data_IF_742367789673
#
_entry.id   IF_742367789673
#
_cell.length_a   1.000
_cell.length_b   1.000
_cell.length_c   1.000
_cell.angle_alpha   90.00
_cell.angle_beta   90.00
_cell.angle_gamma   90.00
#
_symmetry.space_group_name_H-M   'P 1'
#
loop_
_entity.id
_entity.type
_entity.pdbx_description
1 polymer ?
#
# COMPACT_ATOMS: atom_id res chain seq x y z
N UNK A 1 21.50 -12.07 -48.25
CA UNK A 1 20.48 -10.96 -48.94
C UNK A 1 19.17 -11.17 -48.27
N UNK A 2 18.80 -10.03 -47.57
CA UNK A 2 17.21 -9.58 -47.75
C UNK A 2 16.65 -10.18 -46.32
N UNK A 3 16.93 -9.74 -45.57
CA UNK A 3 16.30 -8.13 -45.14
C UNK A 3 14.49 -8.19 -44.77
N UNK A 4 13.95 -7.68 -43.65
CA UNK A 4 12.69 -6.84 -43.55
C UNK A 4 11.86 -8.16 -42.96
N UNK A 5 10.91 -7.77 -42.32
CA UNK A 5 10.50 -6.65 -41.47
C UNK A 5 10.21 -6.81 -40.32
N UNK A 6 10.62 -5.88 -39.45
CA UNK A 6 10.45 -4.48 -38.73
C UNK A 6 8.89 -4.50 -38.27
N UNK A 7 8.65 -5.03 -36.91
CA UNK A 7 7.68 -4.13 -36.42
C UNK A 7 6.92 -4.95 -35.01
N UNK A 8 7.63 -5.32 -33.69
CA UNK A 8 7.03 -4.92 -32.41
C UNK A 8 7.76 -4.33 -31.78
N UNK A 9 7.89 -3.11 -31.94
CA UNK A 9 8.85 -1.89 -31.11
C UNK A 9 7.48 -1.49 -30.67
N UNK A 10 6.81 -2.33 -29.34
CA UNK A 10 6.06 -1.64 -28.16
C UNK A 10 6.35 -2.56 -27.19
N UNK A 11 7.35 -2.74 -26.83
CA UNK A 11 7.60 -2.71 -25.34
C UNK A 11 8.29 -1.19 -24.89
N UNK A 12 7.53 -0.05 -25.87
CA UNK A 12 8.18 1.23 -24.79
C UNK A 12 6.41 1.75 -24.06
N UNK A 13 6.24 0.36 -22.93
CA UNK A 13 5.41 1.07 -21.89
C UNK A 13 6.58 1.32 -21.22
N UNK A 14 7.03 2.38 -21.61
CA UNK A 14 7.89 3.44 -19.90
C UNK A 14 6.76 2.64 -18.92
N UNK A 15 6.96 2.41 -17.85
CA UNK A 15 6.38 2.23 -16.90
C UNK A 15 5.83 3.75 -16.00
N UNK A 16 4.64 3.73 -17.13
CA UNK A 16 3.60 5.02 -16.10
C UNK A 16 3.08 4.14 -14.90
N UNK A 17 4.04 3.95 -14.02
CA UNK A 17 2.98 4.07 -12.44
C UNK A 17 3.00 5.54 -12.78
N UNK A 18 1.33 5.43 -12.62
CA UNK A 18 0.59 6.75 -12.63
C UNK A 18 1.17 7.79 -11.58
N UNK A 19 1.70 8.90 -12.09
CA UNK A 19 2.63 9.54 -11.16
C UNK A 19 1.40 10.58 -10.88
N UNK A 20 1.30 10.58 -9.50
CA UNK A 20 0.17 11.30 -8.72
C UNK A 20 0.60 12.35 -8.79
N UNK A 21 -0.71 13.12 -9.45
CA UNK A 21 -0.58 15.13 -9.31
C UNK A 21 -0.15 15.65 -8.43
N UNK A 22 0.14 16.47 -8.28
CA UNK A 22 0.43 17.22 -6.91
C UNK A 22 -0.87 17.90 -6.10
N UNK A 23 -1.86 17.81 -6.57
CA UNK A 23 -2.99 18.22 -6.32
C UNK A 23 -3.38 16.84 -5.53
N UNK A 24 -3.15 15.64 -6.33
CA UNK A 24 -3.84 14.28 -5.56
C UNK A 24 -2.50 13.86 -4.38
N UNK A 25 -1.62 14.41 -4.25
CA UNK A 25 -0.58 13.87 -3.56
C UNK A 25 -0.92 14.92 -2.02
N UNK A 26 -1.11 16.05 -1.97
CA UNK A 26 -1.65 16.96 -1.20
C UNK A 26 -3.44 16.25 -0.54
N UNK A 27 -4.24 15.65 -1.17
CA UNK A 27 -5.31 15.28 -0.84
C UNK A 27 -5.06 13.93 -0.14
N UNK A 28 -3.90 13.20 -0.75
CA UNK A 28 -3.92 12.07 0.20
C UNK A 28 -2.96 12.56 1.93
N UNK A 29 -2.42 13.47 1.72
CA UNK A 29 -1.23 13.99 3.04
C UNK A 29 -2.26 14.35 3.45
N UNK A 30 -2.95 15.61 3.35
CA UNK A 30 -4.26 15.76 3.92
C UNK A 30 -5.21 15.04 4.75
N UNK A 31 -5.62 14.10 3.96
CA UNK A 31 -6.95 12.78 4.65
C UNK A 31 -5.78 11.93 5.36
N UNK A 32 -4.65 11.60 4.87
CA UNK A 32 -3.57 10.51 5.88
C UNK A 32 -3.62 11.36 7.01
N UNK A 33 -3.39 12.59 7.47
CA UNK A 33 -2.95 13.71 8.52
C UNK A 33 -4.31 13.24 9.44
N UNK A 34 -5.66 13.16 9.03
CA UNK A 34 -6.60 13.21 9.87
C UNK A 34 -6.85 11.67 10.87
N UNK A 35 -5.76 10.50 10.23
CA UNK A 35 -6.21 9.60 10.58
C UNK A 35 -4.13 8.73 11.01
N UNK A 36 -3.14 9.24 10.51
CA UNK A 36 -1.95 8.79 11.07
C UNK A 36 -1.67 8.20 12.35
N UNK A 37 -1.97 8.69 13.32
CA UNK A 37 -1.76 8.77 14.85
C UNK A 37 -3.11 7.44 15.21
N UNK A 38 -4.31 7.36 14.59
CA UNK A 38 -4.52 6.12 14.82
C UNK A 38 -4.78 4.85 14.60
N UNK A 39 -2.93 4.73 14.88
CA UNK A 39 -2.71 3.13 14.44
C UNK A 39 -2.58 2.17 14.59
N UNK A 40 -3.39 2.06 15.84
CA UNK A 40 -4.01 0.75 16.48
C UNK A 40 -5.53 0.71 16.28
N UNK A 41 -6.30 1.78 15.76
CA UNK A 41 -7.18 1.66 15.24
C UNK A 41 -7.84 1.35 13.74
N UNK A 42 -6.98 1.52 13.13
CA UNK A 42 -6.60 1.05 11.52
C UNK A 42 -6.19 -0.39 11.43
N UNK A 43 -4.94 -0.59 12.36
CA UNK A 43 -5.11 -2.37 12.30
C UNK A 43 -6.25 -3.05 13.13
N UNK A 44 -6.73 -2.39 13.65
CA UNK A 44 -7.79 -3.21 14.69
C UNK A 44 -8.72 -3.42 13.37
N UNK A 45 -9.14 -1.92 12.73
CA UNK A 45 -10.40 -2.45 11.75
C UNK A 45 -10.11 -3.53 10.25
N UNK A 46 -8.77 -3.12 10.39
CA UNK A 46 -8.68 -4.85 8.87
C UNK A 46 -8.48 -5.82 9.89
N UNK A 47 -8.01 -6.14 10.88
CA UNK A 47 -8.32 -7.75 11.76
C UNK A 47 -9.39 -7.99 12.06
N UNK A 48 -10.76 -6.96 12.22
CA UNK A 48 -11.76 -7.41 12.48
C UNK A 48 -12.37 -7.61 11.13
N UNK A 49 -11.87 -7.01 10.02
CA UNK A 49 -12.44 -7.29 9.06
C UNK A 49 -12.29 -8.92 7.89
N UNK A 50 -10.96 -9.42 8.69
CA UNK A 50 -10.21 -9.76 7.56
C UNK A 50 -9.38 -11.20 8.98
N UNK A 51 -10.22 -12.08 9.49
CA UNK A 51 -9.78 -12.85 10.33
C UNK A 51 -8.34 -13.44 9.58
N UNK A 52 -8.39 -14.19 8.41
CA UNK A 52 -6.97 -14.79 7.93
C UNK A 52 -6.25 -13.83 7.52
N UNK A 53 -6.09 -12.72 7.39
CA UNK A 53 -4.90 -11.67 7.57
C UNK A 53 -4.73 -12.19 9.12
N UNK A 54 -5.47 -11.55 10.24
CA UNK A 54 -4.60 -11.43 11.23
C UNK A 54 -4.06 -12.92 11.51
N UNK A 55 -4.39 -14.23 11.45
CA UNK A 55 -4.02 -15.49 11.33
C UNK A 55 -2.79 -15.51 10.97
N UNK A 56 -1.98 -15.21 10.22
CA UNK A 56 -1.16 -14.80 9.58
C UNK A 56 0.41 -14.16 10.27
N UNK A 57 -0.23 -13.78 11.71
CA UNK A 57 0.76 -13.11 12.77
C UNK A 57 0.51 -14.00 14.00
N UNK A 58 1.36 -14.96 14.14
CA UNK A 58 1.05 -16.28 15.09
C UNK A 58 1.11 -15.44 16.71
N UNK A 59 1.60 -14.07 16.70
CA UNK A 59 1.63 -13.95 17.75
C UNK A 59 -0.32 -13.18 18.44
N UNK A 60 -0.81 -13.54 17.36
CA UNK A 60 -2.04 -12.52 17.52
C UNK A 60 -2.67 -14.23 16.97
N UNK A 61 -2.50 -15.03 16.26
CA UNK A 61 -3.54 -16.08 16.26
C UNK A 61 -4.45 -16.61 17.06
N UNK A 62 -5.65 -17.12 16.80
CA UNK A 62 -6.58 -17.68 17.68
C UNK A 62 -6.42 -16.92 18.74
N UNK A 63 -6.27 -15.56 19.04
CA UNK A 63 -6.63 -14.77 20.39
C UNK A 63 -7.90 -14.03 19.47
N UNK A 64 -8.60 -13.55 21.29
CA UNK A 64 -9.22 -12.44 20.44
C UNK A 64 -9.04 -11.54 20.22
N UNK A 65 -9.74 -10.40 19.71
CA UNK A 65 -9.07 -8.86 19.27
C UNK A 65 -8.85 -8.08 20.06
N UNK A 66 -10.55 -8.30 21.14
CA UNK A 66 -10.82 -6.85 22.26
C UNK A 66 -9.38 -7.39 23.15
N UNK A 67 -9.22 -8.34 23.40
CA UNK A 67 -8.46 -8.80 24.45
C UNK A 67 -6.58 -8.53 24.04
N UNK A 68 -6.50 -8.04 22.77
CA UNK A 68 -5.08 -7.98 22.04
C UNK A 68 -5.10 -6.48 21.88
N UNK A 69 -5.49 -5.59 21.27
CA UNK A 69 -6.06 -4.15 20.70
C UNK A 69 -5.02 -3.38 22.09
N UNK A 70 -4.99 -3.76 23.12
CA UNK A 70 -4.38 -2.99 23.97
C UNK A 70 -3.27 -3.67 24.01
N UNK A 71 -2.55 -4.64 23.86
CA UNK A 71 -1.29 -4.96 24.18
C UNK A 71 0.06 -4.14 23.51
N UNK A 72 0.92 -4.35 24.17
CA UNK A 72 2.58 -3.75 23.16
C UNK A 72 2.58 -4.32 22.08
N UNK A 73 2.47 -5.62 21.87
CA UNK A 73 2.78 -6.16 20.79
C UNK A 73 1.91 -5.54 19.24
N UNK A 74 0.81 -5.80 19.66
CA UNK A 74 -0.45 -4.93 18.45
C UNK A 74 0.09 -3.49 18.43
N UNK A 75 0.49 -2.85 19.22
CA UNK A 75 0.97 -1.42 19.11
C UNK A 75 1.82 -1.09 18.55
N UNK A 76 2.97 -1.87 19.09
CA UNK A 76 4.30 -1.95 18.05
C UNK A 76 4.40 -2.59 16.64
N UNK A 77 3.32 -3.17 16.54
CA UNK A 77 2.58 -3.61 15.10
C UNK A 77 2.03 -2.89 14.09
N UNK A 78 1.06 -2.63 14.37
CA UNK A 78 0.19 -1.05 14.20
C UNK A 78 1.08 -0.01 13.88
N UNK A 79 2.33 0.21 14.59
CA UNK A 79 2.90 1.31 14.52
C UNK A 79 3.88 0.79 13.47
N UNK A 80 3.99 -0.48 13.05
CA UNK A 80 5.29 -0.51 11.94
C UNK A 80 4.46 -0.05 10.61
N UNK A 81 3.53 -0.73 10.42
CA UNK A 81 2.51 -1.15 9.10
C UNK A 81 2.23 0.21 8.77
N UNK A 82 1.82 1.94 10.01
CA UNK A 82 1.05 2.68 9.68
C UNK A 82 2.62 3.51 9.28
N UNK A 83 3.87 3.60 9.98
CA UNK A 83 5.34 3.85 9.71
C UNK A 83 5.55 3.80 8.30
N UNK A 84 5.45 2.70 7.24
CA UNK A 84 5.74 2.36 6.27
C UNK A 84 4.98 3.35 5.46
N UNK A 85 3.21 2.77 5.60
CA UNK A 85 2.59 4.48 4.38
C UNK A 85 2.97 5.32 5.00
N UNK A 86 3.19 5.84 6.26
CA UNK A 86 3.48 7.56 5.88
C UNK A 86 5.13 7.71 5.79
N UNK A 87 5.75 7.00 5.50
CA UNK A 87 7.41 6.76 4.54
C UNK A 87 6.30 7.32 3.59
N UNK A 88 6.15 6.34 2.38
CA UNK A 88 5.71 6.34 1.21
C UNK A 88 4.98 7.48 0.85
N UNK A 89 3.87 7.93 2.20
CA UNK A 89 3.76 9.32 1.84
C UNK A 89 4.51 10.31 1.98
N UNK A 90 5.36 10.53 2.88
CA UNK A 90 6.55 11.80 2.57
C UNK A 90 7.08 11.54 1.45
N UNK A 91 7.43 10.99 0.72
CA UNK A 91 7.88 10.95 -0.55
C UNK A 91 7.18 11.58 -1.11
N UNK A 92 6.28 11.89 -1.35
CA UNK A 92 5.09 12.94 -2.47
C UNK A 92 5.55 13.91 -2.19
N UNK A 93 6.43 14.64 -1.38
CA UNK A 93 6.97 16.17 -1.24
C UNK A 93 8.68 16.06 -1.13
N UNK A 94 9.19 15.44 -1.84
CA UNK A 94 10.26 15.56 -1.96
C UNK A 94 10.53 16.48 -4.08
N UNK A 95 11.32 17.28 -3.95
CA UNK A 95 11.71 17.95 -5.22
C UNK A 95 12.30 17.18 -6.60
N UNK A 96 12.35 16.13 -5.81
CA UNK A 96 12.93 15.41 -6.91
C UNK A 96 12.00 14.62 -7.35
N UNK A 97 11.22 13.89 -7.93
CA UNK A 97 9.94 13.41 -8.56
C UNK A 97 11.01 12.11 -8.88
N UNK A 98 11.62 11.75 -9.66
CA UNK A 98 12.60 10.67 -10.06
C UNK A 98 12.90 10.05 -9.02
N UNK A 99 13.91 10.46 -7.83
CA UNK A 99 14.64 9.76 -7.07
C UNK A 99 13.10 9.45 -6.09
N UNK A 100 12.04 9.87 -5.70
CA UNK A 100 11.17 9.10 -4.95
C UNK A 100 10.50 8.54 -5.71
N UNK A 101 10.01 8.22 -6.88
CA UNK A 101 9.69 7.29 -7.76
C UNK A 101 9.89 5.97 -7.59
N UNK A 102 11.76 6.10 -7.58
CA UNK A 102 12.64 5.14 -7.46
C UNK A 102 12.95 4.59 -6.09
N UNK A 103 12.59 5.27 -5.21
CA UNK A 103 12.70 4.88 -3.51
C UNK A 103 11.55 4.58 -3.33
N UNK A 104 9.86 5.25 -3.77
CA UNK A 104 8.77 4.33 -4.12
C UNK A 104 9.16 2.73 -4.20
N UNK A 105 9.24 2.93 -5.61
CA UNK A 105 9.56 1.05 -5.90
C UNK A 105 10.14 0.35 -5.54
N UNK A 106 11.54 0.65 -4.70
CA UNK A 106 12.48 -0.21 -3.92
C UNK A 106 11.72 -0.48 -2.49
N UNK A 107 11.31 0.81 -2.01
CA UNK A 107 10.01 -0.37 -0.61
C UNK A 107 9.07 -1.09 -0.84
N UNK A 108 8.78 -0.69 -2.11
CA UNK A 108 7.14 -1.48 -2.39
C UNK A 108 7.44 -3.18 -2.36
N UNK A 109 8.85 -2.80 -3.74
CA UNK A 109 9.39 -4.64 -4.21
C UNK A 109 10.02 -5.12 -2.77
N UNK A 110 10.32 -4.43 -1.94
CA UNK A 110 10.64 -5.35 -0.39
C UNK A 110 9.62 -5.54 0.14
N UNK A 111 8.65 -5.20 0.32
CA UNK A 111 7.49 -5.11 0.82
C UNK A 111 6.89 -6.60 0.33
N UNK A 112 7.14 -6.52 -1.19
CA UNK A 112 6.49 -7.77 -1.95
C UNK A 112 7.15 -8.68 -1.61
N UNK A 113 8.33 -8.89 -1.82
CA UNK A 113 9.28 -10.09 -1.82
C UNK A 113 9.42 -10.78 0.20
N UNK A 114 9.51 -9.44 0.73
CA UNK A 114 9.35 -9.92 2.36
C UNK A 114 7.83 -10.79 2.77
N UNK A 115 6.93 -10.07 2.04
CA UNK A 115 5.64 -10.50 2.28
C UNK A 115 5.04 -12.20 1.69
N UNK A 116 5.95 -12.45 0.19
CA UNK A 116 5.50 -13.64 -0.55
C UNK A 116 6.72 -14.74 0.50
N UNK A 117 7.81 -14.73 1.05
CA UNK A 117 8.38 -15.34 1.93
C UNK A 117 7.60 -15.89 3.43
N UNK A 118 6.05 -15.31 3.78
CA UNK A 118 5.66 -15.48 4.37
C UNK A 118 4.02 -15.99 4.15
N UNK A 119 4.32 -15.87 2.65
CA UNK A 119 3.09 -16.79 2.19
C UNK A 119 1.17 -15.87 2.24
N UNK A 120 2.15 -14.62 2.18
CA UNK A 120 0.78 -13.16 2.10
C UNK A 120 0.32 -13.24 0.41
N UNK A 121 -0.81 -13.40 0.22
CA UNK A 121 -1.48 -13.51 -1.49
C UNK A 121 -2.08 -12.46 -1.65
N UNK A 122 -1.87 -11.99 -3.15
CA UNK A 122 -2.88 -10.93 -3.64
C UNK A 122 -4.28 -10.59 -3.21
N UNK A 123 -5.02 -12.38 -2.87
CA UNK A 123 -6.11 -11.77 -2.07
C UNK A 123 -5.93 -10.85 -0.69
N UNK A 124 -5.12 -11.57 -0.18
CA UNK A 124 -4.47 -10.84 1.36
C UNK A 124 -4.42 -9.53 1.18
N UNK A 125 -3.72 -8.79 0.40
CA UNK A 125 -3.28 -7.46 -0.23
C UNK A 125 -4.65 -6.48 -0.52
N UNK A 126 -5.52 -7.00 -1.54
CA UNK A 126 -6.78 -6.54 -1.50
C UNK A 126 -7.87 -6.55 -0.76
N UNK A 127 -7.53 -7.71 0.13
CA UNK A 127 -8.33 -7.61 1.40
C UNK A 127 -8.32 -6.68 2.18
N UNK A 128 -6.53 -5.91 2.71
CA UNK A 128 -6.47 -5.35 3.17
C UNK A 128 -6.41 -3.68 2.43
N UNK A 129 -6.24 -3.63 1.57
CA UNK A 129 -6.44 -2.55 0.41
C UNK A 129 -8.11 -2.21 0.89
N UNK A 130 -8.89 -3.10 1.11
CA UNK A 130 -10.67 -2.59 1.32
C UNK A 130 -10.70 -2.14 2.32
N UNK A 131 -10.25 -2.75 3.10
CA UNK A 131 -10.76 -2.51 4.78
C UNK A 131 -9.90 -1.16 5.37
N UNK A 132 -8.44 -1.01 4.88
CA UNK A 132 -8.06 0.19 5.03
C UNK A 132 -9.15 1.48 4.12
N UNK A 133 -9.63 1.66 3.31
CA UNK A 133 -9.77 2.20 2.24
C UNK A 133 -11.46 2.83 3.00
N UNK A 134 -11.81 1.31 3.53
CA UNK A 134 -13.52 1.52 4.16
C UNK A 134 -13.10 2.45 5.65
N UNK A 135 -11.81 2.11 6.14
CA UNK A 135 -11.82 2.87 7.10
C UNK A 135 -11.31 4.40 7.12
N UNK A 136 -10.83 4.66 6.45
CA UNK A 136 -10.24 6.09 5.37
C UNK A 136 -11.93 6.86 5.09
N UNK A 137 -12.74 6.00 4.83
CA UNK A 137 -14.14 6.56 4.29
C UNK A 137 -15.01 6.88 5.52
N UNK A 138 -14.79 6.28 6.67
CA UNK A 138 -15.33 6.51 7.79
C UNK A 138 -14.75 7.67 8.92
N UNK A 139 -13.40 7.80 8.69
CA UNK A 139 -12.56 8.78 9.97
C UNK A 139 -12.09 9.50 9.09
N UNK A 140 -12.32 10.52 7.76
CA UNK A 140 -11.61 11.25 7.41
C UNK A 140 -12.67 12.19 6.13
N UNK A 141 -12.37 13.58 6.10
CA UNK A 141 -13.30 14.12 5.51
C UNK A 141 -13.11 13.61 3.65
N UNK A 142 -14.02 12.71 3.38
CA UNK A 142 -14.30 12.14 2.14
C UNK A 142 -15.13 12.22 1.50
N UNK A 143 -14.41 13.17 0.26
CA UNK A 143 -15.07 13.49 -0.94
C UNK A 143 -14.41 12.40 -2.48
N UNK A 144 -15.58 12.78 -3.19
CA UNK A 144 -14.91 12.01 -4.41
C UNK A 144 -13.33 12.34 -5.13
N UNK A 145 -12.86 13.15 -5.04
CA UNK A 145 -11.86 13.71 -5.52
C UNK A 145 -10.58 13.08 -3.89
N UNK A 146 -11.00 13.00 -3.09
CA UNK A 146 -10.09 12.06 -1.94
C UNK A 146 -10.12 10.89 -2.20
N UNK A 147 -11.17 10.43 -2.44
CA UNK A 147 -11.45 8.82 -2.97
C UNK A 147 -10.40 8.36 -4.47
N UNK A 148 -10.79 9.17 -5.38
CA UNK A 148 -9.94 9.46 -6.46
C UNK A 148 -8.33 9.31 -6.76
N UNK A 149 -7.84 9.94 -5.67
CA UNK A 149 -6.66 10.31 -5.30
C UNK A 149 -6.44 8.88 -4.52
N UNK A 150 -7.02 8.56 -3.40
CA UNK A 150 -6.38 7.46 -2.37
C UNK A 150 -6.54 5.67 -4.02
N UNK A 151 -7.64 5.90 -4.41
CA UNK A 151 -7.41 4.57 -5.37
C UNK A 151 -6.56 4.79 -6.41
N UNK A 152 -6.24 5.87 -7.03
CA UNK A 152 -5.35 5.51 -8.00
C UNK A 152 -3.35 5.36 -6.72
N UNK A 153 -3.25 6.08 -5.95
CA UNK A 153 -2.28 5.03 -5.09
C UNK A 153 -2.14 4.34 -4.78
N UNK A 154 -3.19 3.59 -4.45
CA UNK A 154 -3.15 2.16 -4.24
C UNK A 154 -3.61 1.13 -6.06
N UNK A 155 -3.57 1.76 -6.48
CA UNK A 155 -3.70 0.70 -8.02
C UNK A 155 -1.96 0.63 -8.39
N UNK A 156 -1.16 2.21 -8.33
CA UNK A 156 0.29 2.49 -8.51
C UNK A 156 1.23 1.47 -7.61
N UNK A 157 0.81 1.44 -6.48
CA UNK A 157 1.28 1.04 -6.01
C UNK A 157 1.05 -0.78 -5.46
N UNK A 158 -0.17 -1.39 -5.69
CA UNK A 158 -0.20 -2.42 -6.00
C UNK A 158 -0.04 -3.18 -7.66
N UNK A 159 0.12 -2.45 -8.65
CA UNK A 159 0.91 -2.83 -9.94
C UNK A 159 2.59 -2.74 -9.49
N UNK A 160 2.95 -2.17 -8.52
CA UNK A 160 4.38 -2.60 -8.55
C UNK A 160 4.50 -3.73 -7.81
N UNK A 161 3.36 -3.97 -6.45
CA UNK A 161 3.44 -5.11 -5.30
C UNK A 161 2.90 -6.48 -6.16
N UNK A 162 2.37 -6.15 -7.04
CA UNK A 162 2.10 -7.95 -7.58
C UNK A 162 2.74 -7.90 -8.98
N UNK A 163 3.48 -7.19 -9.43
CA UNK A 163 4.09 -7.43 -10.31
C UNK A 163 5.95 -7.90 -9.64
N UNK A 164 5.93 -7.51 -8.63
CA UNK A 164 6.77 -8.20 -7.60
C UNK A 164 6.87 -9.66 -7.10
N UNK A 165 5.51 -9.54 -6.42
CA UNK A 165 4.77 -11.13 -6.39
C UNK A 165 4.83 -11.99 -7.08
N UNK A 166 4.88 -11.37 -7.99
CA UNK A 166 4.83 -12.20 -9.48
C UNK A 166 6.03 -12.83 -9.95
N UNK A 167 7.19 -12.40 -9.21
CA UNK A 167 8.87 -12.49 -9.71
C UNK A 167 8.96 -11.50 -10.90
N UNK A 168 8.58 -10.38 -10.95
CA UNK A 168 8.75 -9.48 -11.96
C UNK A 168 9.16 -7.92 -11.25
N UNK A 169 9.46 -7.74 -10.35
CA UNK A 169 9.96 -6.39 -9.66
C UNK A 169 9.82 -5.24 -10.53
N UNK A 170 9.85 -4.08 -9.97
CA UNK A 170 9.44 -3.02 -11.27
C UNK A 170 10.74 -1.66 -10.82
#
# INVERSE_FOLDING_TARGET
MKLLIIAFCIIAASCDIVLLKADQINLIKESFNQIKDNKVDILYAVFKDNQEIKDKFPQFAGKDLESIKESREFKNHAAKIIGFASDIVALGDNESAEESVATTKFLINDLAVTHKKRGITKTQFNAFRASIFLYFQNNVSWSDNVSEAWTRAFDAAYFILFSALDGHPL
#
